data_IF_048088509675
#
_entry.id   IF_048088509675
#
_cell.length_a   1.000
_cell.length_b   1.000
_cell.length_c   1.000
_cell.angle_alpha   90.00
_cell.angle_beta   90.00
_cell.angle_gamma   90.00
#
_symmetry.space_group_name_H-M   'P 1'
#
loop_
_entity.id
_entity.type
_entity.pdbx_description
1 polymer ?
#
# COMPACT_ATOMS: atom_id res chain seq x y z
N UNK A 1 2.15 12.09 9.39
CA UNK A 1 2.84 11.83 10.45
C UNK A 1 2.82 12.08 11.83
N UNK A 2 2.14 13.29 11.52
CA UNK A 2 2.38 13.86 13.36
C UNK A 2 0.65 12.86 14.07
N UNK A 3 -0.61 13.24 13.55
CA UNK A 3 -1.59 12.35 14.65
C UNK A 3 -0.81 10.85 14.85
N UNK A 4 -0.22 10.51 13.65
CA UNK A 4 -0.35 8.94 13.78
C UNK A 4 0.69 8.34 14.91
N UNK A 5 1.64 9.33 15.34
CA UNK A 5 3.18 9.46 16.07
C UNK A 5 2.66 9.61 17.49
N UNK A 6 1.46 10.79 17.85
CA UNK A 6 0.83 11.40 18.57
C UNK A 6 -0.49 10.16 19.56
N UNK A 7 -0.59 9.08 18.58
CA UNK A 7 -1.60 8.19 19.10
C UNK A 7 -3.35 8.61 18.59
N UNK A 8 -3.19 9.86 17.80
CA UNK A 8 -4.18 10.37 17.97
C UNK A 8 -4.93 9.67 16.55
N UNK A 9 -4.19 9.29 15.55
CA UNK A 9 -4.97 8.58 14.29
C UNK A 9 -4.17 6.96 14.40
N UNK A 10 -4.86 6.24 13.68
CA UNK A 10 -3.98 5.26 13.28
C UNK A 10 -4.27 4.99 11.77
N UNK A 11 -3.60 4.36 11.38
CA UNK A 11 -3.29 4.95 9.58
C UNK A 11 -4.05 2.96 9.57
N UNK A 12 -4.46 3.33 8.25
CA UNK A 12 -5.19 1.62 7.91
C UNK A 12 -4.69 1.72 6.19
N UNK A 13 -3.80 0.82 5.53
CA UNK A 13 -3.88 1.02 4.01
C UNK A 13 -4.94 -0.07 3.74
N UNK A 14 -5.29 0.69 2.35
CA UNK A 14 -6.44 -1.10 1.61
C UNK A 14 -5.84 -0.75 0.48
N UNK A 15 -5.00 -1.51 -0.79
CA UNK A 15 -4.96 -1.32 -2.33
C UNK A 15 -6.11 -1.26 -2.87
N UNK A 16 -5.87 -0.82 -4.21
CA UNK A 16 -6.91 -0.31 -4.94
C UNK A 16 -5.84 -1.09 -6.23
N UNK A 17 -6.58 -1.96 -7.49
CA UNK A 17 -5.94 -2.04 -7.96
C UNK A 17 -6.28 -1.67 -9.83
N UNK A 18 -5.09 -0.71 -9.83
CA UNK A 18 -6.07 0.13 -11.03
C UNK A 18 -4.87 0.34 -12.51
N UNK A 19 -4.15 -0.48 -12.02
CA UNK A 19 -2.73 -0.75 -12.81
C UNK A 19 -2.29 -1.88 -13.43
N UNK A 20 -3.42 -2.26 -13.50
CA UNK A 20 -2.66 -4.43 -14.12
C UNK A 20 -1.79 -5.18 -12.63
N UNK A 21 -1.05 -6.08 -13.67
CA UNK A 21 0.00 -6.57 -12.68
C UNK A 21 1.00 -5.83 -11.77
N UNK A 22 1.36 -4.44 -12.49
CA UNK A 22 2.04 -3.62 -11.92
C UNK A 22 1.59 -3.15 -10.75
N UNK A 23 0.19 -2.34 -10.20
CA UNK A 23 -0.55 -2.76 -9.17
C UNK A 23 0.06 -3.75 -8.29
N UNK A 24 -0.83 -5.00 -8.85
CA UNK A 24 -1.13 -6.19 -8.24
C UNK A 24 0.44 -6.35 -7.71
N UNK A 25 1.75 -6.54 -8.25
CA UNK A 25 3.23 -7.14 -7.60
C UNK A 25 3.43 -6.36 -6.55
N UNK A 26 3.49 -4.53 -6.68
CA UNK A 26 3.89 -3.53 -5.94
C UNK A 26 3.13 -4.34 -4.41
N UNK A 27 1.86 -4.42 -4.61
CA UNK A 27 0.83 -4.69 -3.48
C UNK A 27 1.15 -5.75 -2.90
N UNK A 28 1.65 -6.85 -3.41
CA UNK A 28 2.18 -8.10 -3.09
C UNK A 28 3.50 -7.84 -2.93
N UNK A 29 4.25 -7.04 -2.72
CA UNK A 29 5.31 -7.41 -1.81
C UNK A 29 5.31 -6.47 -0.84
N UNK A 30 4.54 -5.05 -0.77
CA UNK A 30 4.26 -4.49 0.28
C UNK A 30 3.95 -5.74 1.65
N UNK A 31 2.75 -6.30 1.20
CA UNK A 31 2.20 -7.31 2.02
C UNK A 31 3.05 -8.42 2.34
N UNK A 32 4.08 -8.73 1.79
CA UNK A 32 5.15 -9.44 1.86
C UNK A 32 5.98 -8.73 3.21
N UNK A 33 6.34 -7.97 2.74
CA UNK A 33 6.99 -7.16 3.44
C UNK A 33 6.64 -6.63 4.78
N UNK A 34 5.37 -6.30 4.72
CA UNK A 34 4.60 -6.75 6.02
C UNK A 34 4.34 -7.56 7.00
N UNK A 35 4.39 -9.02 6.69
CA UNK A 35 4.51 -9.84 7.14
C UNK A 35 6.01 -10.01 8.08
N UNK A 36 7.14 -9.40 7.77
CA UNK A 36 8.17 -9.16 8.04
C UNK A 36 8.41 -7.72 8.83
N UNK A 37 7.27 -7.06 9.39
CA UNK A 37 7.11 -5.83 9.73
C UNK A 37 7.49 -4.54 9.37
N UNK A 38 7.65 -4.36 8.01
CA UNK A 38 8.25 -3.62 6.81
C UNK A 38 7.31 -3.21 5.87
N UNK A 39 6.12 -3.32 6.12
CA UNK A 39 4.72 -2.97 4.95
C UNK A 39 5.29 -1.23 4.90
N UNK A 40 5.25 -0.42 6.28
CA UNK A 40 5.28 1.26 5.70
C UNK A 40 6.72 1.41 4.96
N UNK A 41 8.10 0.39 5.27
CA UNK A 41 8.97 0.81 4.75
C UNK A 41 8.73 0.86 3.02
N UNK A 42 8.19 -0.64 2.78
CA UNK A 42 8.24 -1.13 1.54
C UNK A 42 7.20 0.49 0.53
N UNK A 43 6.41 0.80 1.40
CA UNK A 43 5.43 1.47 0.74
C UNK A 43 6.21 2.92 0.99
N UNK A 44 6.92 3.46 1.54
CA UNK A 44 7.62 4.51 1.20
C UNK A 44 8.50 4.25 -0.32
N UNK A 45 9.25 3.15 0.02
CA UNK A 45 10.53 3.16 -0.68
C UNK A 45 9.76 3.05 -2.26
N UNK A 46 8.54 2.68 -2.35
CA UNK A 46 8.06 2.40 -3.66
C UNK A 46 7.52 3.77 -4.34
N UNK A 47 6.83 4.85 -3.47
CA UNK A 47 6.58 5.53 -3.72
C UNK A 47 8.26 6.58 -4.26
N UNK A 48 9.37 6.62 -3.74
CA UNK A 48 10.31 7.16 -3.77
C UNK A 48 10.82 6.72 -5.27
N UNK A 49 10.79 5.60 -5.65
CA UNK A 49 10.66 4.53 -6.71
C UNK A 49 9.84 4.73 -7.64
N UNK A 50 8.98 5.19 -7.67
CA UNK A 50 7.89 5.22 -8.62
C UNK A 50 8.30 5.40 -10.10
N UNK A 51 9.63 6.38 -10.02
CA UNK A 51 9.63 6.40 -11.97
C UNK A 51 10.51 4.82 -12.26
N UNK A 52 11.14 4.26 -11.22
CA UNK A 52 12.24 2.59 -11.83
C UNK A 52 10.85 1.64 -11.88
N UNK A 53 9.97 2.04 -10.62
CA UNK A 53 8.76 0.93 -11.13
C UNK A 53 7.53 0.66 -12.49
N UNK A 54 7.44 1.99 -12.60
CA UNK A 54 6.80 2.47 -13.76
C UNK A 54 7.85 2.05 -15.05
N UNK A 55 8.93 2.29 -14.90
CA UNK A 55 9.99 1.69 -16.48
C UNK A 55 10.24 0.04 -16.38
N UNK A 56 10.00 -0.24 -15.69
CA UNK A 56 10.61 -1.82 -15.10
C UNK A 56 9.32 -2.79 -15.86
N UNK A 57 9.37 -3.47 -16.89
CA UNK A 57 8.55 -3.77 -17.51
C UNK A 57 7.49 -5.35 -16.37
N UNK A 58 6.59 -5.98 -17.00
CA UNK A 58 5.64 -6.34 -16.14
C UNK A 58 6.72 -7.34 -15.48
N UNK A 59 7.30 -8.48 -16.29
CA UNK A 59 7.63 -9.79 -16.16
C UNK A 59 8.88 -9.72 -15.21
N UNK A 60 9.71 -8.18 -15.22
CA UNK A 60 10.31 -8.32 -14.45
C UNK A 60 10.04 -7.32 -12.81
N UNK A 61 8.99 -7.27 -12.40
CA UNK A 61 8.39 -6.72 -11.23
C UNK A 61 8.98 -7.52 -9.96
N UNK A 62 8.60 -8.61 -10.23
CA UNK A 62 8.96 -9.46 -9.12
C UNK A 62 10.05 -10.00 -8.63
N UNK A 63 11.82 -9.75 -9.33
CA UNK A 63 12.59 -9.15 -9.56
C UNK A 63 13.05 -8.21 -8.72
N UNK A 64 12.43 -6.76 -9.34
CA UNK A 64 12.65 -5.45 -8.78
C UNK A 64 12.63 -5.62 -7.38
N UNK A 65 10.64 -6.04 -7.39
CA UNK A 65 10.38 -6.20 -5.69
C UNK A 65 11.39 -6.80 -4.46
N UNK A 66 11.56 -7.93 -5.06
CA UNK A 66 13.03 -8.81 -4.32
C UNK A 66 14.05 -7.99 -4.09
N UNK A 67 14.56 -6.93 -4.75
CA UNK A 67 15.55 -5.96 -4.76
C UNK A 67 15.18 -4.75 -3.83
N UNK A 68 13.76 -4.83 -3.52
CA UNK A 68 13.90 -3.88 -2.68
C UNK A 68 13.71 -4.13 -1.41
N UNK A 69 12.95 -5.53 -1.34
CA UNK A 69 13.13 -6.09 0.13
C UNK A 69 14.54 -6.11 0.51
N UNK A 70 15.63 -6.80 -0.10
CA UNK A 70 16.72 -6.69 0.47
C UNK A 70 17.26 -5.82 0.70
N UNK A 71 16.99 -4.38 -0.37
CA UNK A 71 17.56 -2.87 0.01
C UNK A 71 17.07 -2.75 1.39
N UNK A 72 15.95 -2.98 1.70
CA UNK A 72 14.96 -2.47 3.47
C UNK A 72 15.80 -3.34 4.26
N UNK A 73 16.79 -4.28 4.09
CA UNK A 73 17.36 -5.47 4.95
C UNK A 73 16.13 -6.77 5.54
N UNK A 74 15.31 -6.61 4.72
CA UNK A 74 14.39 -7.61 5.21
C UNK A 74 14.66 -8.84 4.02
N UNK A 75 14.28 -10.02 4.92
CA UNK A 75 14.45 -11.79 4.18
C UNK A 75 14.32 -11.71 3.05
N UNK A 76 14.85 -12.02 2.08
CA UNK A 76 14.54 -12.54 0.72
C UNK A 76 14.19 -13.71 0.01
N UNK A 77 14.68 -14.39 1.31
CA UNK A 77 13.92 -15.28 1.22
C UNK A 77 12.54 -16.08 1.15
N UNK A 78 12.36 -15.23 2.81
CA UNK A 78 10.57 -14.82 3.17
C UNK A 78 10.03 -14.52 2.35
N UNK A 79 11.03 -13.45 1.55
CA UNK A 79 9.95 -12.57 0.31
C UNK A 79 9.43 -14.18 -0.55
N UNK A 80 10.11 -14.80 -0.98
CA UNK A 80 10.41 -15.26 -2.31
C UNK A 80 9.23 -17.18 -2.24
N UNK A 81 9.11 -17.33 -0.70
CA UNK A 81 8.44 -17.81 -0.10
C UNK A 81 7.09 -17.55 0.35
N UNK A 82 6.95 -15.80 0.68
CA UNK A 82 5.75 -15.57 0.55
C UNK A 82 4.62 -15.28 -0.29
N UNK A 83 5.79 -15.25 -1.89
CA UNK A 83 4.91 -14.91 -3.54
C UNK A 83 4.34 -16.16 -3.67
N UNK A 84 5.47 -17.37 -3.66
CA UNK A 84 5.17 -18.66 -4.19
C UNK A 84 3.64 -19.20 -3.15
N UNK A 85 3.48 -19.17 -1.72
CA UNK A 85 2.35 -19.20 -1.08
C UNK A 85 1.31 -18.74 -1.54
N UNK A 86 1.29 -17.28 -2.80
CA UNK A 86 -0.35 -17.06 -3.26
C UNK A 86 -0.93 -15.82 -2.31
N UNK A 87 -0.56 -16.50 -0.81
CA UNK A 87 -1.48 -15.91 0.44
C UNK A 87 -1.36 -14.36 0.20
N UNK A 88 -0.53 -13.26 0.23
CA UNK A 88 -0.48 -12.17 -0.22
C UNK A 88 -1.16 -11.73 -1.10
N UNK A 89 -0.99 -12.53 -2.48
CA UNK A 89 -1.61 -11.69 -3.62
C UNK A 89 -3.65 -12.09 -3.20
N UNK A 90 -3.96 -13.40 -2.87
CA UNK A 90 -5.04 -13.63 -2.40
C UNK A 90 -5.90 -12.31 -1.61
N UNK A 91 -5.06 -12.03 -0.57
CA UNK A 91 -5.27 -11.02 0.56
C UNK A 91 -5.43 -9.74 -0.57
N UNK A 92 -4.26 -9.35 -1.27
CA UNK A 92 -4.70 -7.76 -1.98
C UNK A 92 -6.11 -7.76 -2.87
N UNK A 93 -6.18 -9.01 -3.70
CA UNK A 93 -7.33 -9.40 -4.71
C UNK A 93 -8.52 -9.14 -3.48
N UNK A 94 -8.58 -9.57 -2.50
CA UNK A 94 -9.46 -9.95 -1.70
C UNK A 94 -10.38 -8.41 -0.80
N UNK A 95 -9.10 -7.59 -0.47
CA UNK A 95 -9.28 -6.18 -0.23
C UNK A 95 -10.04 -5.60 -1.38
N UNK A 96 -9.29 -5.60 -2.48
CA UNK A 96 -9.45 -4.69 -4.02
C UNK A 96 -10.95 -5.14 -4.16
N UNK A 97 -11.41 -5.92 -4.06
CA UNK A 97 -12.84 -6.45 -4.49
C UNK A 97 -14.32 -5.71 -3.61
N UNK A 98 -13.28 -5.45 -2.01
CA UNK A 98 -13.83 -5.04 -1.12
C UNK A 98 -14.27 -3.87 -1.12
N UNK A 99 -12.81 -3.00 -1.83
CA UNK A 99 -13.14 -1.49 -1.57
C UNK A 99 -14.15 -1.51 -3.02
N UNK A 100 -13.67 -2.10 -4.24
CA UNK A 100 -15.10 -1.95 -5.23
C UNK A 100 -16.25 -1.97 -5.23
N UNK A 101 -16.59 -3.24 -3.60
CA UNK A 101 -18.36 -3.28 -3.42
C UNK A 101 -18.60 -2.03 -2.75
N UNK A 102 -18.12 -1.19 -2.15
CA UNK A 102 -17.76 0.34 -1.80
C UNK A 102 -18.00 0.66 -2.00
N UNK A 103 -17.92 1.17 -3.58
CA UNK A 103 -17.71 1.63 -4.80
C UNK A 103 -16.26 3.06 -4.46
N UNK A 104 -15.44 2.40 -4.04
CA UNK A 104 -14.07 3.06 -3.93
C UNK A 104 -13.12 2.41 -5.07
N UNK A 105 -13.23 3.33 -6.21
CA UNK A 105 -12.53 2.82 -7.32
C UNK A 105 -11.73 3.94 -8.28
N UNK A 106 -11.68 5.06 -7.12
CA UNK A 106 -9.93 5.98 -7.19
C UNK A 106 -9.44 6.60 -6.36
N UNK A 107 -8.02 7.02 -6.69
CA UNK A 107 -7.22 7.03 -5.78
C UNK A 107 -6.83 8.27 -6.15
N UNK A 108 -5.71 8.97 -5.02
CA UNK A 108 -6.29 8.38 -3.26
C UNK A 108 -7.70 8.10 -3.12
N UNK A 109 -8.31 7.70 -2.51
CA UNK A 109 -9.38 7.53 -1.39
C UNK A 109 -9.17 7.72 -0.03
N UNK A 110 -9.46 8.43 1.13
CA UNK A 110 -9.49 8.35 1.94
C UNK A 110 -10.90 8.23 3.41
N UNK A 111 -10.60 7.49 4.05
CA UNK A 111 -11.86 7.64 5.41
C UNK A 111 -11.27 7.49 6.30
N UNK A 112 -11.86 8.59 7.38
CA UNK A 112 -11.13 8.99 8.71
C UNK A 112 -12.56 8.83 9.51
N UNK A 113 -13.12 8.05 9.84
CA UNK A 113 -14.28 7.23 10.67
C UNK A 113 -15.29 7.73 9.99
N UNK A 114 -15.38 7.35 8.93
CA UNK A 114 -17.01 7.10 8.06
C UNK A 114 -16.88 8.12 6.76
N UNK A 115 -15.95 9.19 7.28
CA UNK A 115 -15.98 10.18 6.68
C UNK A 115 -15.26 10.09 5.05
N UNK A 116 -15.55 9.72 4.16
CA UNK A 116 -14.74 9.93 2.86
C UNK A 116 -14.49 10.89 2.00
N UNK A 117 -13.33 11.10 1.53
CA UNK A 117 -12.71 11.95 0.87
C UNK A 117 -11.78 11.41 -0.05
N UNK A 118 -12.54 12.08 -1.56
CA UNK A 118 -12.02 11.09 -2.77
C UNK A 118 -10.88 12.71 -3.63
N UNK A 119 -10.05 11.43 -4.06
CA UNK A 119 -8.73 12.61 -4.20
C UNK A 119 -7.82 13.26 -3.22
N UNK A 120 -6.81 13.96 -4.33
CA UNK A 120 -5.91 14.81 -3.43
C UNK A 120 -6.75 15.92 -1.94
N UNK A 121 -6.42 16.02 -0.98
CA UNK A 121 -6.45 16.68 0.50
C UNK A 121 -5.12 17.55 0.69
N UNK A 122 -5.82 18.46 1.26
CA UNK A 122 -4.28 19.23 1.80
C UNK A 122 -4.53 19.01 3.08
N UNK A 123 -3.56 19.17 4.08
CA UNK A 123 -3.30 18.80 5.34
C UNK A 123 -4.38 19.31 6.42
N UNK A 124 -4.60 20.58 5.66
CA UNK A 124 -5.66 21.72 6.52
C UNK A 124 -7.14 20.63 6.49
N UNK A 125 -7.35 20.36 5.38
CA UNK A 125 -8.54 19.42 5.14
C UNK A 125 -8.80 18.26 5.94
N UNK A 126 -7.50 17.49 6.06
CA UNK A 126 -7.59 16.09 7.26
C UNK A 126 -7.87 16.66 8.46
N UNK A 127 -6.87 18.26 8.97
CA UNK A 127 -6.88 18.72 10.58
C UNK A 127 -8.50 19.06 11.00
N UNK A 128 -9.34 19.31 10.00
CA UNK A 128 -10.64 20.06 9.88
C UNK A 128 -11.28 18.82 10.28
N UNK A 129 -11.81 17.83 9.32
CA UNK A 129 -12.19 16.21 9.84
C UNK A 129 -11.94 15.91 10.91
N UNK A 130 -10.68 15.53 11.15
CA UNK A 130 -9.82 14.75 12.44
C UNK A 130 -10.63 15.51 13.47
N UNK A 131 -10.06 17.08 13.53
CA UNK A 131 -11.23 18.28 14.70
C UNK A 131 -12.39 17.40 15.14
N UNK A 132 -13.45 17.27 13.38
CA UNK A 132 -14.99 17.43 13.82
C UNK A 132 -15.11 16.06 14.48
N UNK A 133 -14.28 15.23 14.36
CA UNK A 133 -14.52 13.62 15.27
C UNK A 133 -13.81 13.54 16.33
N UNK A 134 -13.89 14.49 16.89
CA UNK A 134 -13.40 14.19 18.18
C UNK A 134 -14.20 14.36 19.85
#
# INVERSE_FOLDING_TARGET
EEYVRRGVVQLGFRPVLNHGERSLRTSEAAFCAGQQGGFWAMHSLLFARMDQVWATPELEQIALMRQYITELGLDPIAYDSCVASGGALTQVQSLDAEQRSRGIIGQPTFEVNGVRLVGYQSFERFQQVIASLR
#
